data_IF_372961710547
#
_entry.id   IF_372961710547
#
_cell.length_a   1.000
_cell.length_b   1.000
_cell.length_c   1.000
_cell.angle_alpha   90.00
_cell.angle_beta   90.00
_cell.angle_gamma   90.00
#
_symmetry.space_group_name_H-M   'P 1'
#
loop_
_entity.id
_entity.type
_entity.pdbx_description
1 polymer ?
#
# COMPACT_ATOMS: atom_id res chain seq x y z
N UNK A 1 6.02 22.25 6.73
CA UNK A 1 6.21 21.82 8.26
C UNK A 1 5.54 22.76 8.92
N UNK A 2 4.74 21.83 9.80
CA UNK A 2 3.45 22.36 10.50
C UNK A 2 3.84 22.11 12.40
N UNK A 3 3.49 22.76 12.70
CA UNK A 3 3.57 22.92 14.49
C UNK A 3 2.32 22.56 14.97
N UNK A 4 2.42 20.75 15.02
CA UNK A 4 1.23 20.52 15.66
C UNK A 4 0.77 20.67 16.95
N UNK A 5 1.65 21.22 18.31
CA UNK A 5 1.39 21.67 19.55
C UNK A 5 1.79 22.98 19.70
N UNK A 6 1.65 24.28 19.20
CA UNK A 6 1.67 25.35 19.06
C UNK A 6 1.63 25.84 20.25
N UNK A 7 1.19 25.27 21.46
CA UNK A 7 1.02 26.34 22.88
C UNK A 7 1.48 25.20 23.92
N UNK A 8 2.17 24.10 23.43
CA UNK A 8 3.36 23.42 24.40
C UNK A 8 4.49 24.41 24.81
N UNK A 9 4.81 24.92 24.20
CA UNK A 9 6.32 26.21 25.07
C UNK A 9 5.50 26.49 26.44
N UNK A 10 4.52 27.11 26.07
CA UNK A 10 3.84 28.04 26.91
C UNK A 10 3.59 26.91 28.79
N UNK A 11 3.93 25.71 28.26
CA UNK A 11 3.99 24.82 29.49
C UNK A 11 5.42 24.93 30.18
N UNK A 12 6.46 25.02 29.14
CA UNK A 12 7.93 25.17 29.60
C UNK A 12 8.32 26.58 30.82
N UNK A 13 7.46 28.03 30.37
CA UNK A 13 7.47 28.63 31.12
C UNK A 13 7.12 28.34 32.63
N UNK A 14 6.41 27.72 33.19
CA UNK A 14 6.01 27.15 34.64
C UNK A 14 7.38 26.72 35.32
N UNK A 15 8.00 25.64 34.89
CA UNK A 15 9.39 25.14 35.41
C UNK A 15 10.32 25.90 35.15
N UNK A 16 10.32 26.76 34.34
CA UNK A 16 11.84 27.53 33.92
C UNK A 16 11.31 29.00 35.25
N UNK A 17 10.11 29.29 35.27
CA UNK A 17 9.57 30.63 36.40
C UNK A 17 10.15 30.28 37.44
N UNK A 18 9.65 28.81 38.09
CA UNK A 18 10.17 28.07 39.48
C UNK A 18 11.35 28.00 39.53
N UNK A 19 12.19 27.45 38.31
CA UNK A 19 13.86 27.67 38.91
C UNK A 19 14.23 28.76 38.98
N UNK A 20 14.06 29.87 38.32
CA UNK A 20 14.43 31.63 38.18
C UNK A 20 14.47 31.68 39.75
N UNK A 21 12.74 31.23 40.39
CA UNK A 21 12.53 31.88 41.53
C UNK A 21 13.51 31.52 42.38
N UNK A 22 13.60 30.12 42.36
CA UNK A 22 14.27 29.17 43.52
C UNK A 22 15.75 29.53 43.02
N UNK A 23 16.56 29.71 42.17
CA UNK A 23 17.93 30.78 42.43
C UNK A 23 17.84 31.88 42.44
N UNK A 24 16.93 32.95 42.39
CA UNK A 24 16.96 34.19 42.73
C UNK A 24 16.93 34.10 44.34
N UNK A 25 15.78 33.49 45.22
CA UNK A 25 15.83 32.65 46.17
C UNK A 25 17.01 32.39 47.17
N UNK A 26 17.71 31.64 46.20
CA UNK A 26 19.13 31.48 46.97
C UNK A 26 20.19 32.18 46.89
N UNK A 27 20.13 33.15 45.72
CA UNK A 27 21.45 34.13 46.05
C UNK A 27 20.85 35.09 46.69
N UNK A 28 19.50 35.62 47.14
CA UNK A 28 18.72 36.46 48.54
C UNK A 28 19.57 35.72 49.68
N UNK A 29 19.48 34.60 49.74
CA UNK A 29 19.77 33.79 51.05
C UNK A 29 21.00 33.83 51.50
N UNK A 30 22.03 33.77 50.54
CA UNK A 30 23.51 33.66 50.61
C UNK A 30 24.23 35.16 50.38
N UNK A 31 23.53 36.31 50.25
CA UNK A 31 23.97 37.23 50.18
C UNK A 31 23.88 38.00 51.37
N UNK A 32 22.46 37.64 52.05
CA UNK A 32 22.27 37.90 53.32
C UNK A 32 23.41 36.95 54.62
N UNK A 33 23.66 35.62 54.49
CA UNK A 33 24.67 35.02 55.04
C UNK A 33 26.21 36.00 55.13
N UNK A 34 26.35 36.48 53.63
CA UNK A 34 27.64 36.62 53.52
C UNK A 34 28.02 38.42 54.15
N UNK A 35 26.53 38.91 54.52
CA UNK A 35 26.93 40.25 55.15
C UNK A 35 27.17 39.91 56.50
N UNK A 36 27.03 38.47 57.11
CA UNK A 36 27.51 38.32 58.61
C UNK A 36 29.11 37.54 58.21
N UNK A 37 29.68 37.51 57.73
CA UNK A 37 30.76 37.02 57.30
C UNK A 37 32.27 37.90 57.93
N UNK A 38 33.06 37.39 58.74
CA UNK A 38 34.45 38.11 58.98
C UNK A 38 35.15 38.45 57.99
N UNK A 39 35.67 39.61 57.85
CA UNK A 39 36.67 39.79 56.74
C UNK A 39 38.21 39.12 57.11
N UNK A 40 38.36 38.33 56.15
CA UNK A 40 40.21 37.94 56.13
C UNK A 40 40.84 38.09 55.51
N UNK A 41 41.91 38.92 56.58
CA UNK A 41 43.42 39.80 56.54
C UNK A 41 43.81 39.36 55.02
N UNK A 42 44.71 40.02 53.74
CA UNK A 42 45.28 39.93 52.90
C UNK A 42 44.44 38.89 51.65
N UNK A 43 43.36 39.20 51.92
CA UNK A 43 42.62 38.95 50.91
C UNK A 43 43.17 39.16 49.54
N UNK A 44 43.45 40.47 49.24
CA UNK A 44 43.78 41.14 48.06
C UNK A 44 45.03 40.48 47.81
N UNK A 45 45.71 40.12 48.19
CA UNK A 45 47.17 39.65 47.83
C UNK A 45 47.16 38.41 47.16
N UNK A 46 45.80 37.46 47.17
CA UNK A 46 45.79 36.22 46.41
C UNK A 46 44.74 36.64 45.43
N UNK A 47 44.11 37.09 45.26
CA UNK A 47 43.57 37.86 44.08
C UNK A 47 44.02 38.62 43.08
N UNK A 48 45.41 39.27 43.47
CA UNK A 48 46.17 39.90 42.52
C UNK A 48 47.15 39.00 41.86
N UNK A 49 47.03 37.52 42.44
CA UNK A 49 48.21 36.51 41.79
C UNK A 49 47.80 35.97 40.50
N UNK A 50 48.63 36.29 39.72
CA UNK A 50 48.17 36.05 38.07
C UNK A 50 47.87 34.96 37.35
N UNK A 51 48.49 33.48 38.85
CA UNK A 51 47.44 31.86 38.60
C UNK A 51 46.25 32.25 39.30
N UNK A 52 45.79 32.72 40.41
CA UNK A 52 44.49 33.23 40.26
C UNK A 52 43.19 33.72 39.65
N UNK A 53 43.75 34.86 38.82
CA UNK A 53 42.82 35.05 37.45
C UNK A 53 42.57 34.38 36.22
N UNK A 54 43.62 33.57 36.05
CA UNK A 54 43.79 32.78 35.10
C UNK A 54 42.85 31.49 35.79
N UNK A 55 43.47 31.02 36.51
CA UNK A 55 42.21 29.70 37.42
C UNK A 55 40.93 30.04 37.14
N UNK A 56 40.16 31.42 37.71
CA UNK A 56 38.90 31.72 38.00
C UNK A 56 38.24 32.46 36.22
N UNK A 57 38.85 32.53 35.62
CA UNK A 57 38.56 32.68 34.33
C UNK A 57 37.97 31.47 33.50
N UNK A 58 39.23 30.27 33.58
CA UNK A 58 38.71 29.06 33.14
C UNK A 58 37.75 28.71 33.86
N UNK A 59 37.55 28.80 35.31
CA UNK A 59 36.09 27.88 36.11
C UNK A 59 35.13 28.97 35.29
N UNK A 60 34.90 29.84 35.25
CA UNK A 60 34.22 31.05 34.84
C UNK A 60 33.53 30.60 33.44
N UNK A 61 34.39 29.95 32.62
CA UNK A 61 34.34 29.80 31.21
C UNK A 61 33.40 28.53 30.95
N UNK A 62 34.07 27.72 31.81
CA UNK A 62 33.45 25.98 32.00
C UNK A 62 32.35 26.01 32.44
N UNK A 63 31.60 26.92 33.79
CA UNK A 63 30.70 27.18 33.83
C UNK A 63 29.40 27.17 33.26
N UNK A 64 30.25 28.57 32.39
CA UNK A 64 29.29 29.21 31.21
C UNK A 64 28.79 28.20 29.89
N UNK A 65 29.71 27.43 29.87
CA UNK A 65 30.05 26.67 28.72
C UNK A 65 28.50 25.13 29.28
N UNK A 66 28.69 24.78 30.52
CA UNK A 66 27.70 23.81 31.38
C UNK A 66 26.47 24.76 31.26
N UNK A 67 26.05 26.24 31.70
CA UNK A 67 24.77 27.16 31.82
C UNK A 67 24.41 27.14 30.10
N UNK A 68 25.45 26.92 28.64
CA UNK A 68 24.58 27.04 27.42
C UNK A 68 24.47 25.60 27.34
N UNK A 69 25.20 24.81 28.12
CA UNK A 69 24.11 23.36 27.46
C UNK A 69 23.45 22.72 28.01
N UNK A 70 23.16 23.47 29.29
CA UNK A 70 21.80 23.03 29.92
C UNK A 70 20.87 24.04 28.96
N UNK A 71 20.67 25.37 28.45
CA UNK A 71 20.05 26.35 27.85
C UNK A 71 19.94 25.68 26.47
N UNK A 72 20.88 24.69 25.43
CA UNK A 72 20.52 24.36 24.52
C UNK A 72 19.67 23.02 24.56
N UNK A 73 19.69 22.34 25.61
CA UNK A 73 18.91 20.96 25.75
C UNK A 73 17.87 21.41 26.14
N UNK A 74 17.27 22.88 26.74
CA UNK A 74 16.06 22.94 27.18
C UNK A 74 15.34 23.53 25.96
N UNK A 75 15.76 23.78 25.28
CA UNK A 75 15.63 24.65 23.74
C UNK A 75 15.09 23.38 23.05
N UNK A 76 15.82 22.33 22.97
CA UNK A 76 15.69 21.02 22.20
C UNK A 76 14.29 20.24 22.68
N UNK A 77 14.20 20.34 23.84
CA UNK A 77 12.85 19.70 24.65
C UNK A 77 11.83 20.28 24.29
N UNK A 78 12.06 21.98 24.24
CA UNK A 78 10.88 22.30 23.74
C UNK A 78 10.78 22.34 22.36
N UNK A 79 11.52 21.96 21.31
CA UNK A 79 11.46 21.71 20.05
C UNK A 79 10.86 19.93 20.00
N UNK A 80 10.96 19.08 20.63
CA UNK A 80 10.65 17.90 20.79
C UNK A 80 9.38 18.11 21.05
N UNK A 81 9.10 18.81 21.92
CA UNK A 81 7.10 18.41 22.65
C UNK A 81 5.95 19.39 21.24
N UNK A 82 6.79 20.41 20.68
CA UNK A 82 5.94 21.21 19.74
C UNK A 82 5.77 20.35 18.07
N UNK A 83 6.80 19.27 18.37
CA UNK A 83 6.29 17.85 17.23
C UNK A 83 6.24 18.48 15.73
N UNK A 84 7.45 18.47 15.07
CA UNK A 84 7.36 19.36 14.00
C UNK A 84 7.18 18.09 13.07
N UNK A 85 6.20 17.95 12.02
CA UNK A 85 5.50 17.21 11.09
C UNK A 85 5.45 17.76 9.36
N UNK A 86 6.25 16.81 8.69
CA UNK A 86 5.78 16.81 7.53
C UNK A 86 3.94 16.56 7.21
N UNK A 87 3.96 17.40 6.63
CA UNK A 87 2.56 17.10 5.51
C UNK A 87 3.17 16.37 4.03
N UNK A 88 2.59 14.88 4.55
CA UNK A 88 2.86 13.99 2.77
C UNK A 88 1.16 13.87 2.12
N UNK A 89 1.30 14.14 1.14
CA UNK A 89 0.25 14.54 0.54
C UNK A 89 0.14 12.52 -0.02
N UNK A 90 -0.37 11.72 0.76
CA UNK A 90 -0.19 10.35 -0.03
C UNK A 90 -2.14 10.01 -0.86
N UNK A 91 -1.92 9.56 -1.74
CA UNK A 91 -3.34 9.34 -2.41
C UNK A 91 -2.73 7.85 -2.26
N UNK A 92 -3.62 7.10 -1.44
CA UNK A 92 -3.44 5.52 -1.36
C UNK A 92 -4.23 5.16 -2.68
N UNK A 93 -2.82 4.35 -3.64
CA UNK A 93 -4.07 3.04 -4.46
C UNK A 93 -4.91 2.23 -3.67
N UNK A 94 -6.35 2.62 -3.87
CA UNK A 94 -7.43 2.37 -3.08
C UNK A 94 -7.38 0.82 -4.35
N UNK A 95 -7.47 -0.04 -4.01
CA UNK A 95 -7.38 -1.84 -3.93
C UNK A 95 -9.26 -2.04 -4.01
N UNK A 96 -9.65 -1.29 -5.62
CA UNK A 96 -11.15 -1.71 -5.31
C UNK A 96 -11.30 -2.48 -6.95
N UNK A 97 -10.75 -2.92 -7.45
CA UNK A 97 -10.62 -4.51 -8.31
C UNK A 97 -11.23 -5.14 -8.48
N UNK A 98 -12.59 -5.63 -9.02
CA UNK A 98 -13.12 -7.12 -9.10
C UNK A 98 -13.31 -8.07 -10.54
N UNK A 99 -12.24 -8.99 -10.55
CA UNK A 99 -12.30 -9.68 -11.40
C UNK A 99 -12.46 -11.04 -11.83
N UNK A 100 -13.16 -11.76 -12.16
CA UNK A 100 -13.94 -12.65 -12.90
C UNK A 100 -13.04 -13.46 -14.11
N UNK A 101 -12.75 -14.48 -13.38
CA UNK A 101 -11.76 -15.17 -14.41
C UNK A 101 -13.06 -16.08 -15.01
N UNK A 102 -12.70 -16.31 -16.57
CA UNK A 102 -14.38 -16.88 -17.13
C UNK A 102 -13.77 -17.75 -17.72
N UNK A 103 -13.38 -19.60 -17.55
CA UNK A 103 -13.08 -20.46 -18.18
C UNK A 103 -13.72 -20.91 -18.90
N UNK A 104 -13.74 -21.31 -20.02
CA UNK A 104 -14.29 -22.68 -21.08
C UNK A 104 -13.60 -23.73 -20.66
N UNK A 105 -14.63 -24.95 -20.34
CA UNK A 105 -14.27 -26.25 -20.10
C UNK A 105 -14.75 -27.65 -21.07
N UNK A 106 -14.95 -26.59 -21.91
CA UNK A 106 -15.59 -27.44 -23.44
C UNK A 106 -14.03 -28.87 -23.45
N UNK A 107 -14.67 -29.46 -24.26
CA UNK A 107 -13.98 -30.45 -24.89
C UNK A 107 -12.48 -30.35 -25.82
N UNK A 108 -12.85 -28.99 -26.76
CA UNK A 108 -11.83 -28.16 -27.30
C UNK A 108 -10.95 -27.68 -26.64
N UNK A 109 -10.86 -27.40 -25.22
CA UNK A 109 -10.10 -26.29 -24.57
C UNK A 109 -9.31 -27.81 -23.75
N UNK A 110 -9.10 -28.73 -23.87
CA UNK A 110 -8.97 -29.77 -23.12
C UNK A 110 -7.36 -29.52 -22.69
N UNK A 111 -6.82 -29.11 -23.85
CA UNK A 111 -4.91 -29.51 -24.62
C UNK A 111 -4.70 -28.32 -23.89
N UNK A 112 -5.40 -27.22 -23.18
CA UNK A 112 -5.10 -26.11 -23.10
C UNK A 112 -5.41 -25.16 -21.51
N UNK A 113 -6.17 -26.32 -21.27
CA UNK A 113 -6.66 -26.27 -19.67
C UNK A 113 -5.83 -26.01 -18.43
N UNK A 114 -4.57 -26.53 -19.08
CA UNK A 114 -3.28 -26.08 -18.06
C UNK A 114 -2.05 -25.48 -18.32
N UNK A 115 -2.56 -24.97 -19.07
CA UNK A 115 -1.90 -23.49 -19.52
C UNK A 115 -2.29 -22.43 -19.30
N UNK A 116 -3.41 -22.42 -19.07
CA UNK A 116 -4.50 -21.29 -18.94
C UNK A 116 -4.46 -21.13 -17.77
N UNK A 117 -4.68 -22.38 -16.33
CA UNK A 117 -4.45 -22.31 -15.07
C UNK A 117 -3.30 -21.26 -14.71
N UNK A 118 -2.28 -22.15 -15.29
CA UNK A 118 -0.79 -21.07 -14.87
C UNK A 118 -0.77 -19.65 -15.35
N UNK A 119 -1.26 -19.31 -16.15
CA UNK A 119 -1.86 -18.19 -16.70
C UNK A 119 -2.72 -17.46 -15.89
N UNK A 120 -4.00 -17.89 -15.43
CA UNK A 120 -4.60 -17.36 -14.43
C UNK A 120 -3.82 -17.17 -12.37
N UNK A 121 -2.95 -18.34 -12.66
CA UNK A 121 -2.07 -18.24 -11.33
C UNK A 121 -1.12 -16.76 -11.32
N UNK A 122 -0.41 -16.67 -12.64
CA UNK A 122 0.20 -15.61 -12.98
C UNK A 122 -0.66 -14.24 -12.62
N UNK A 123 -1.64 -14.14 -13.01
CA UNK A 123 -2.68 -12.65 -13.51
C UNK A 123 -3.07 -12.88 -11.76
N UNK A 124 -3.24 -13.61 -11.41
CA UNK A 124 -3.95 -13.66 -9.76
C UNK A 124 -2.41 -13.20 -9.09
N UNK A 125 -1.06 -13.43 -9.16
CA UNK A 125 -0.08 -12.74 -8.36
C UNK A 125 0.07 -11.14 -8.48
N UNK A 126 0.03 -10.65 -9.71
CA UNK A 126 -0.47 -9.25 -10.56
C UNK A 126 -1.12 -8.51 -9.54
N UNK A 127 -2.25 -8.79 -9.38
CA UNK A 127 -3.28 -8.73 -8.73
C UNK A 127 -3.85 -8.83 -7.55
N UNK A 128 -2.56 -9.03 -6.70
CA UNK A 128 -2.80 -9.01 -5.26
C UNK A 128 -3.42 -8.25 -4.45
N UNK A 129 -4.27 -8.61 -4.01
CA UNK A 129 -5.17 -7.21 -2.72
C UNK A 129 -6.30 -7.36 -3.42
N UNK A 130 -6.13 -7.28 -4.59
CA UNK A 130 -7.61 -7.16 -5.54
C UNK A 130 -8.45 -8.65 -5.35
N UNK A 131 -9.87 -8.35 -5.37
CA UNK A 131 -10.56 -9.46 -5.62
C UNK A 131 -10.93 -10.77 -6.77
N UNK A 132 -10.78 -11.79 -6.51
CA UNK A 132 -10.81 -12.26 -7.65
C UNK A 132 -11.60 -13.76 -7.66
N UNK A 133 -12.35 -13.45 -8.85
CA UNK A 133 -13.38 -15.29 -8.62
C UNK A 133 -12.73 -16.12 -9.89
N UNK A 134 -13.53 -16.88 -9.81
CA UNK A 134 -13.58 -18.28 -10.71
C UNK A 134 -14.67 -18.87 -11.24
N UNK A 135 -15.43 -18.75 -12.55
CA UNK A 135 -16.41 -19.36 -13.11
C UNK A 135 -15.67 -20.38 -14.24
N UNK A 136 -16.07 -21.45 -14.30
CA UNK A 136 -16.19 -22.49 -15.32
C UNK A 136 -17.14 -22.73 -15.93
N UNK A 137 -17.52 -23.12 -17.33
CA UNK A 137 -18.33 -23.29 -18.20
C UNK A 137 -18.28 -24.17 -19.23
N UNK A 138 -19.25 -24.41 -19.73
CA UNK A 138 -19.76 -25.52 -20.92
C UNK A 138 -20.99 -25.77 -21.53
N UNK A 139 -21.77 -27.09 -21.08
CA UNK A 139 -23.45 -26.36 -21.31
C UNK A 139 -23.96 -26.11 -20.31
N UNK A 140 -23.28 -25.12 -18.81
CA UNK A 140 -23.83 -24.31 -18.26
C UNK A 140 -22.61 -23.87 -16.90
N UNK A 141 -22.69 -22.84 -16.49
CA UNK A 141 -21.55 -22.05 -15.81
C UNK A 141 -21.81 -22.01 -14.60
N UNK A 142 -20.71 -22.44 -13.76
CA UNK A 142 -20.76 -22.78 -11.83
C UNK A 142 -19.98 -21.96 -12.01
N UNK A 143 -19.81 -21.39 -10.32
CA UNK A 143 -19.10 -20.53 -9.83
C UNK A 143 -17.99 -21.56 -9.19
N UNK A 144 -17.05 -21.70 -9.42
CA UNK A 144 -15.80 -22.59 -8.38
C UNK A 144 -15.43 -21.62 -7.43
N UNK A 145 -14.87 -20.62 -7.40
CA UNK A 145 -14.83 -19.98 -6.17
C UNK A 145 -15.59 -18.55 -6.46
N UNK A 146 -16.29 -17.88 -5.37
CA UNK A 146 -16.76 -16.50 -5.21
C UNK A 146 -15.85 -15.18 -5.30
N UNK A 147 -15.59 -14.13 -5.86
CA UNK A 147 -15.31 -13.03 -5.44
C UNK A 147 -14.68 -12.81 -3.90
N UNK A 148 -12.71 -13.46 -4.13
CA UNK A 148 -12.18 -13.15 -2.85
C UNK A 148 -11.18 -12.64 -2.69
N UNK A 149 -10.33 -11.94 -1.82
CA UNK A 149 -8.82 -11.66 -1.38
C UNK A 149 -8.50 -12.40 -0.95
N UNK A 150 -8.45 -13.70 -0.80
CA UNK A 150 -7.49 -14.75 0.27
C UNK A 150 -6.99 -15.48 -1.28
N UNK A 151 -5.65 -14.93 -1.28
CA UNK A 151 -4.64 -15.76 -2.15
C UNK A 151 -4.18 -16.69 -2.17
N UNK A 152 -4.11 -17.15 -0.95
CA UNK A 152 -3.40 -17.93 -0.41
C UNK A 152 -4.58 -19.33 -0.65
N UNK A 153 -5.74 -19.04 -0.42
CA UNK A 153 -7.29 -19.74 -0.99
C UNK A 153 -7.07 -20.15 -2.49
N UNK A 154 -7.14 -18.90 -3.28
CA UNK A 154 -7.11 -18.98 -4.78
C UNK A 154 -5.94 -19.87 -5.35
N UNK A 155 -4.70 -19.39 -4.69
CA UNK A 155 -3.61 -20.08 -5.20
C UNK A 155 -3.98 -21.89 -4.62
N UNK A 156 -4.56 -22.22 -3.92
CA UNK A 156 -4.85 -23.54 -3.56
C UNK A 156 -5.32 -23.82 -4.32
N UNK A 157 -6.42 -23.31 -4.99
CA UNK A 157 -7.30 -23.86 -5.91
C UNK A 157 -7.27 -24.19 -7.39
N UNK A 158 -6.50 -22.99 -7.97
CA UNK A 158 -5.64 -23.05 -9.15
C UNK A 158 -4.33 -24.63 -8.72
N UNK A 159 -3.86 -25.00 -7.95
CA UNK A 159 -3.03 -25.85 -8.10
C UNK A 159 -4.31 -27.05 -7.80
N UNK A 160 -5.50 -27.38 -6.97
CA UNK A 160 -6.09 -28.48 -7.18
C UNK A 160 -7.13 -28.25 -8.59
N UNK A 161 -7.16 -27.43 -9.22
CA UNK A 161 -7.78 -27.43 -11.01
C UNK A 161 -6.49 -28.36 -11.28
N UNK A 162 -5.28 -27.85 -11.55
CA UNK A 162 -4.15 -28.49 -12.19
C UNK A 162 -3.97 -29.71 -12.12
N UNK A 163 -3.88 -30.43 -10.91
CA UNK A 163 -3.82 -31.83 -10.56
C UNK A 163 -4.83 -32.92 -10.78
N UNK A 164 -6.25 -31.97 -10.62
CA UNK A 164 -7.00 -32.63 -11.40
C UNK A 164 -7.00 -32.83 -12.60
N UNK A 165 -6.51 -32.31 -13.85
CA UNK A 165 -6.24 -32.23 -15.13
C UNK A 165 -5.36 -33.55 -15.99
N UNK A 166 -6.15 -34.31 -16.56
CA UNK A 166 -5.73 -35.82 -16.87
C UNK A 166 -6.08 -36.65 -15.74
N UNK A 167 -6.36 -36.86 -14.73
CA UNK A 167 -6.94 -37.43 -13.68
C UNK A 167 -8.16 -38.31 -14.03
N UNK A 168 -8.70 -39.61 -13.99
CA UNK A 168 -9.85 -40.18 -14.39
C UNK A 168 -11.17 -39.70 -13.34
N UNK A 169 -10.66 -39.07 -12.04
CA UNK A 169 -11.46 -37.87 -11.15
C UNK A 169 -11.55 -36.93 -10.97
N UNK A 170 -11.31 -36.11 -12.67
CA UNK A 170 -11.44 -34.74 -13.14
C UNK A 170 -12.48 -34.48 -12.26
N UNK A 171 -12.62 -33.16 -11.50
CA UNK A 171 -13.84 -32.61 -10.61
C UNK A 171 -13.71 -30.98 -11.01
N UNK A 172 -12.70 -30.38 -11.68
CA UNK A 172 -13.27 -29.13 -12.05
C UNK A 172 -14.49 -28.65 -13.08
N UNK A 173 -14.90 -29.76 -14.01
CA UNK A 173 -15.97 -29.31 -14.59
C UNK A 173 -17.24 -29.67 -14.07
N UNK A 174 -17.17 -30.31 -13.01
CA UNK A 174 -18.03 -30.70 -12.23
C UNK A 174 -19.54 -29.86 -12.32
N UNK A 175 -20.89 -30.15 -13.12
CA UNK A 175 -21.87 -29.29 -13.04
C UNK A 175 -21.83 -28.12 -14.34
N UNK A 176 -21.20 -28.27 -15.00
CA UNK A 176 -21.04 -27.31 -16.33
C UNK A 176 -21.38 -28.35 -16.96
N UNK A 177 -21.94 -29.94 -16.97
CA UNK A 177 -22.39 -30.75 -18.05
C UNK A 177 -23.67 -30.68 -18.05
N UNK A 178 -24.50 -29.99 -17.12
CA UNK A 178 -26.10 -29.86 -17.30
C UNK A 178 -26.58 -29.05 -17.88
N UNK A 179 -27.24 -29.29 -18.98
CA UNK A 179 -28.07 -28.62 -20.18
C UNK A 179 -27.50 -29.85 -21.53
N UNK A 180 -28.14 -28.84 -22.53
CA UNK A 180 -27.88 -29.32 -23.85
C UNK A 180 -27.24 -28.44 -24.60
N UNK A 181 -25.65 -28.76 -25.31
CA UNK A 181 -24.70 -27.80 -25.78
C UNK A 181 -23.32 -28.45 -25.24
N UNK A 182 -22.41 -27.44 -25.58
CA UNK A 182 -20.88 -27.58 -25.05
C UNK A 182 -20.51 -25.84 -25.86
N UNK A 183 -19.33 -25.87 -25.22
CA UNK A 183 -18.95 -24.24 -25.00
C UNK A 183 -20.22 -22.81 -25.28
N UNK A 184 -21.10 -23.04 -24.40
CA UNK A 184 -22.31 -21.94 -24.40
C UNK A 184 -21.59 -20.68 -24.51
N UNK A 185 -21.11 -20.23 -24.89
CA UNK A 185 -19.86 -18.90 -24.66
C UNK A 185 -20.46 -17.93 -24.25
N UNK A 186 -22.30 -17.27 -25.09
CA UNK A 186 -22.72 -16.25 -24.48
C UNK A 186 -23.47 -16.57 -22.56
N UNK A 187 -23.61 -17.93 -22.37
CA UNK A 187 -24.28 -17.80 -21.33
C UNK A 187 -23.12 -18.32 -20.28
N UNK A 188 -21.97 -18.23 -20.76
CA UNK A 188 -21.02 -18.38 -19.55
C UNK A 188 -20.36 -16.74 -19.42
N UNK A 189 -20.37 -16.00 -20.70
CA UNK A 189 -19.89 -14.56 -20.20
C UNK A 189 -21.35 -14.20 -19.30
N UNK A 190 -22.24 -14.26 -19.56
CA UNK A 190 -23.53 -13.63 -19.14
C UNK A 190 -23.74 -14.27 -17.41
N UNK A 191 -23.67 -15.39 -17.35
CA UNK A 191 -22.77 -15.78 -15.98
C UNK A 191 -21.87 -14.82 -15.68
N UNK A 192 -20.50 -14.50 -15.90
CA UNK A 192 -19.19 -13.88 -15.21
C UNK A 192 -19.84 -12.61 -14.96
N UNK A 193 -20.81 -12.26 -16.02
CA UNK A 193 -20.80 -10.58 -15.52
C UNK A 193 -22.03 -10.26 -14.72
N UNK A 194 -22.55 -11.00 -14.27
CA UNK A 194 -23.49 -10.99 -12.88
C UNK A 194 -22.79 -11.66 -11.82
N UNK A 195 -21.41 -11.78 -11.37
CA UNK A 195 -20.90 -12.16 -10.35
C UNK A 195 -20.74 -10.98 -9.44
N UNK A 196 -20.10 -10.22 -10.24
CA UNK A 196 -20.31 -8.65 -9.23
C UNK A 196 -21.25 -8.95 -8.09
N UNK A 197 -20.76 -8.37 -7.13
CA UNK A 197 -21.63 -8.19 -5.80
C UNK A 197 -21.20 -6.39 -5.36
N UNK A 198 -22.04 -5.75 -4.54
CA UNK A 198 -21.45 -4.62 -4.13
C UNK A 198 -21.90 -3.93 -5.78
N UNK A 199 -22.36 -3.57 -6.16
CA UNK A 199 -22.73 -2.94 -7.33
C UNK A 199 -22.51 -1.62 -7.14
N UNK A 200 -23.43 -0.95 -6.05
CA UNK A 200 -23.26 0.09 -5.47
C UNK A 200 -22.03 1.11 -5.00
N UNK A 201 -20.88 0.22 -5.22
CA UNK A 201 -19.35 0.66 -4.48
C UNK A 201 -18.71 0.95 -6.18
N UNK A 202 -17.85 2.36 -5.92
CA UNK A 202 -16.90 2.91 -6.93
C UNK A 202 -16.03 1.34 -6.99
N UNK A 203 -15.99 0.13 -7.71
CA UNK A 203 -15.15 -0.58 -8.28
C UNK A 203 -15.35 -0.67 -9.65
N UNK A 204 -13.80 -0.72 -10.15
CA UNK A 204 -13.30 -1.73 -11.50
C UNK A 204 -13.84 -3.05 -11.50
N UNK A 205 -14.35 -3.25 -12.60
CA UNK A 205 -14.93 -4.66 -12.71
C UNK A 205 -14.51 -5.14 -14.24
N UNK A 206 -13.69 -6.62 -14.21
CA UNK A 206 -13.25 -6.82 -15.08
C UNK A 206 -13.38 -8.51 -14.95
N UNK A 207 -14.25 -8.93 -16.93
CA UNK A 207 -14.27 -10.24 -16.99
C UNK A 207 -12.76 -10.69 -17.83
N UNK A 208 -12.14 -12.08 -17.92
CA UNK A 208 -11.31 -11.98 -18.23
C UNK A 208 -11.52 -13.58 -18.48
N UNK A 209 -12.20 -13.62 -19.75
CA UNK A 209 -12.95 -14.67 -20.80
C UNK A 209 -11.95 -15.66 -21.54
N UNK A 210 -11.88 -16.55 -21.22
CA UNK A 210 -10.82 -17.52 -22.03
C UNK A 210 -11.70 -18.97 -23.08
N UNK A 211 -11.89 -18.94 -24.10
CA UNK A 211 -12.89 -19.51 -24.68
C UNK A 211 -12.08 -20.04 -26.31
N UNK A 212 -12.79 -20.52 -27.29
CA UNK A 212 -11.91 -20.85 -28.45
C UNK A 212 -13.21 -20.60 -29.35
N UNK A 213 -14.05 -19.84 -28.58
CA UNK A 213 -15.87 -19.85 -29.50
C UNK A 213 -16.30 -20.56 -30.33
N UNK A 214 -15.92 -22.35 -29.99
CA UNK A 214 -16.36 -23.39 -30.55
C UNK A 214 -17.75 -23.86 -30.13
N UNK A 215 -18.59 -23.24 -30.39
CA UNK A 215 -19.85 -23.29 -29.62
C UNK A 215 -20.91 -24.32 -30.42
N UNK A 216 -20.96 -25.28 -29.27
CA UNK A 216 -21.95 -26.39 -29.98
C UNK A 216 -23.05 -26.36 -29.32
N UNK A 217 -24.35 -26.02 -29.86
CA UNK A 217 -25.81 -26.15 -28.92
C UNK A 217 -26.45 -24.79 -29.49
N UNK A 218 -27.41 -25.05 -28.32
CA UNK A 218 -28.26 -23.57 -28.72
C UNK A 218 -28.00 -22.34 -26.99
N UNK A 219 -26.85 -21.65 -27.23
CA UNK A 219 -27.03 -20.63 -25.90
C UNK A 219 -28.48 -20.03 -25.74
N UNK A 220 -28.76 -19.28 -24.09
CA UNK A 220 -30.06 -18.27 -23.96
C UNK A 220 -29.39 -16.98 -24.60
N UNK A 221 -28.26 -16.61 -24.02
CA UNK A 221 -27.85 -15.51 -24.50
C UNK A 221 -26.36 -15.78 -26.30
N UNK A 222 -26.58 -14.93 -27.02
CA UNK A 222 -25.70 -15.05 -27.87
C UNK A 222 -24.33 -14.48 -26.79
N UNK A 223 -23.51 -14.51 -27.85
CA UNK A 223 -22.15 -13.74 -27.60
C UNK A 223 -22.20 -12.11 -27.31
N UNK A 224 -23.08 -11.92 -28.45
CA UNK A 224 -23.43 -10.16 -28.76
C UNK A 224 -23.95 -10.20 -27.09
N UNK A 225 -25.33 -10.72 -27.01
CA UNK A 225 -26.01 -10.39 -26.27
C UNK A 225 -25.17 -10.09 -24.45
N UNK A 226 -24.89 -10.95 -24.23
CA UNK A 226 -23.80 -11.31 -23.51
C UNK A 226 -22.72 -10.18 -23.08
N UNK A 227 -22.24 -9.58 -24.26
CA UNK A 227 -21.33 -8.71 -24.22
C UNK A 227 -22.20 -7.14 -24.04
N UNK A 228 -23.34 -7.13 -24.42
CA UNK A 228 -23.82 -5.77 -24.20
C UNK A 228 -24.40 -5.72 -22.91
N UNK A 229 -25.17 -7.07 -22.11
CA UNK A 229 -24.67 -7.37 -20.94
C UNK A 229 -23.88 -7.15 -19.97
N UNK A 230 -22.59 -7.32 -20.66
CA UNK A 230 -21.43 -7.33 -19.64
C UNK A 230 -21.53 -5.30 -19.96
N UNK A 231 -21.53 -4.70 -20.79
CA UNK A 231 -21.10 -3.39 -21.31
C UNK A 231 -22.48 -2.31 -20.29
N UNK A 232 -23.59 -2.51 -20.18
CA UNK A 232 -24.91 -2.33 -19.22
C UNK A 232 -24.87 -2.50 -17.72
N UNK A 233 -23.61 -3.48 -17.38
CA UNK A 233 -23.30 -3.39 -15.97
C UNK A 233 -21.61 -3.00 -15.65
N UNK A 234 -21.40 -2.21 -16.60
CA UNK A 234 -19.93 -1.27 -16.76
C UNK A 234 -19.14 -2.68 -16.08
N UNK A 235 -18.95 -3.90 -16.82
CA UNK A 235 -18.18 -4.63 -16.85
C UNK A 235 -17.31 -4.99 -18.74
N UNK A 236 -15.84 -4.55 -17.84
CA UNK A 236 -15.00 -5.07 -19.52
C UNK A 236 -14.55 -6.54 -19.25
N UNK A 237 -14.92 -6.86 -20.80
CA UNK A 237 -14.26 -8.14 -20.94
C UNK A 237 -13.24 -8.58 -21.73
N UNK A 238 -11.99 -9.05 -21.41
CA UNK A 238 -10.92 -9.36 -21.81
C UNK A 238 -11.06 -10.53 -22.31
N UNK A 239 -10.66 -10.68 -23.80
CA UNK A 239 -10.87 -12.35 -24.06
C UNK A 239 -9.76 -13.05 -24.50
N UNK A 240 -9.61 -14.21 -24.56
CA UNK A 240 -7.95 -14.85 -24.54
C UNK A 240 -8.40 -16.06 -25.47
N UNK A 241 -8.08 -16.19 -26.69
CA UNK A 241 -8.49 -17.64 -27.46
C UNK A 241 -7.45 -18.38 -27.59
N UNK A 242 -7.14 -19.23 -27.38
CA UNK A 242 -6.19 -20.16 -27.48
C UNK A 242 -6.45 -21.37 -28.80
N UNK A 243 -7.49 -21.31 -29.51
CA UNK A 243 -7.92 -21.61 -30.92
C UNK A 243 -7.51 -20.47 -31.95
N UNK A 244 -7.00 -19.13 -31.88
CA UNK A 244 -6.74 -18.55 -32.92
C UNK A 244 -5.31 -19.02 -33.31
N UNK A 245 -4.79 -20.00 -34.17
CA UNK A 245 -3.77 -20.56 -34.83
C UNK A 245 -4.33 -20.09 -36.13
N UNK A 246 -3.31 -19.50 -36.89
CA UNK A 246 -3.37 -19.03 -38.29
C UNK A 246 -3.08 -20.80 -39.36
N UNK A 247 -3.58 -21.44 -38.94
CA UNK A 247 -3.41 -22.92 -39.73
C UNK A 247 -5.25 -23.48 -40.44
N UNK A 248 -6.75 -22.76 -39.73
CA UNK A 248 -7.82 -23.02 -40.47
C UNK A 248 -8.62 -22.11 -39.89
N UNK A 249 -8.95 -21.70 -41.66
CA UNK A 249 -9.81 -20.58 -41.57
C UNK A 249 -11.54 -19.96 -41.34
N UNK A 250 -11.79 -21.35 -41.05
CA UNK A 250 -13.07 -21.48 -40.35
C UNK A 250 -12.90 -20.70 -38.96
N UNK A 251 -11.72 -20.93 -37.98
CA UNK A 251 -11.54 -20.26 -36.75
C UNK A 251 -11.35 -18.73 -36.76
N UNK A 252 -11.23 -18.23 -37.90
CA UNK A 252 -10.70 -16.87 -38.02
C UNK A 252 -12.08 -16.00 -37.79
N UNK A 253 -13.11 -16.73 -38.31
CA UNK A 253 -14.62 -16.45 -38.55
C UNK A 253 -15.20 -16.19 -36.88
N UNK A 254 -14.87 -17.08 -35.98
CA UNK A 254 -15.16 -17.16 -34.79
C UNK A 254 -13.97 -16.34 -34.13
N UNK A 255 -13.00 -16.18 -34.28
CA UNK A 255 -12.33 -15.48 -33.89
C UNK A 255 -12.15 -14.02 -33.87
N UNK A 256 -12.48 -13.62 -35.17
CA UNK A 256 -13.26 -12.44 -35.67
C UNK A 256 -14.39 -11.66 -34.85
N UNK A 257 -15.42 -12.44 -34.55
CA UNK A 257 -16.40 -12.53 -33.91
C UNK A 257 -16.54 -12.49 -32.38
N UNK A 258 -15.41 -13.12 -32.12
CA UNK A 258 -15.06 -12.92 -30.74
C UNK A 258 -14.16 -11.73 -30.20
N UNK A 259 -13.10 -11.36 -30.92
CA UNK A 259 -12.45 -10.42 -30.91
C UNK A 259 -13.88 -8.71 -30.90
N UNK A 260 -14.49 -8.88 -32.06
CA UNK A 260 -15.42 -7.75 -32.15
C UNK A 260 -16.34 -7.31 -31.11
N UNK A 261 -17.07 -8.47 -30.20
CA UNK A 261 -17.46 -8.49 -29.63
C UNK A 261 -16.76 -7.87 -27.68
N UNK A 262 -15.41 -8.72 -27.50
CA UNK A 262 -14.69 -8.51 -26.79
C UNK A 262 -14.61 -6.83 -27.11
N UNK A 263 -14.07 -6.05 -28.04
CA UNK A 263 -14.07 -4.68 -28.15
C UNK A 263 -14.68 -3.61 -27.74
N UNK A 264 -15.75 -4.30 -28.37
CA UNK A 264 -17.34 -3.64 -27.79
C UNK A 264 -17.37 -3.06 -26.45
N UNK A 265 -16.97 -4.06 -25.75
CA UNK A 265 -16.87 -3.72 -24.03
C UNK A 265 -15.83 -2.74 -23.25
N UNK A 266 -15.31 -2.45 -24.27
CA UNK A 266 -14.30 -1.66 -24.07
C UNK A 266 -12.66 -2.55 -23.17
N UNK A 267 -12.83 -3.61 -23.69
CA UNK A 267 -11.73 -4.74 -23.00
C UNK A 267 -10.56 -4.83 -24.39
N UNK A 268 -9.97 -5.77 -24.81
CA UNK A 268 -8.95 -6.01 -25.58
C UNK A 268 -9.01 -7.98 -25.77
N UNK A 269 -8.66 -8.06 -27.08
CA UNK A 269 -8.68 -9.89 -27.37
C UNK A 269 -6.64 -9.67 -27.89
N UNK A 270 -6.82 -11.23 -26.87
CA UNK A 270 -5.33 -11.59 -27.29
C UNK A 270 -5.31 -13.36 -27.56
N UNK A 271 -4.31 -13.82 -28.48
CA UNK A 271 -4.05 -15.53 -28.94
C UNK A 271 -3.54 -15.44 -27.50
N UNK A 272 -3.84 -17.04 -27.19
CA UNK A 272 -3.07 -17.39 -25.80
C UNK A 272 -1.75 -17.50 -26.24
N UNK A 273 -1.00 -17.71 -27.44
CA UNK A 273 0.57 -17.37 -27.48
C UNK A 273 1.13 -16.18 -27.70
N UNK A 274 0.43 -15.51 -27.23
CA UNK A 274 1.02 -13.88 -26.97
C UNK A 274 2.03 -13.59 -26.01
N UNK A 275 3.07 -13.60 -25.89
CA UNK A 275 3.88 -13.27 -24.68
C UNK A 275 3.65 -11.94 -24.11
N UNK A 276 2.23 -11.08 -24.73
CA UNK A 276 2.82 -9.64 -24.34
C UNK A 276 1.39 -9.89 -23.78
N UNK A 277 0.86 -10.69 -23.87
CA UNK A 277 -1.68 -10.84 -23.60
C UNK A 277 -1.29 -10.26 -22.71
N UNK A 278 -0.85 -11.03 -21.57
CA UNK A 278 -1.15 -10.95 -20.02
C UNK A 278 -0.54 -9.85 -19.68
N UNK A 279 0.41 -9.52 -19.81
CA UNK A 279 1.22 -7.95 -19.12
C UNK A 279 0.54 -7.16 -19.47
N UNK A 280 -0.62 -6.91 -21.07
CA UNK A 280 -1.25 -6.14 -21.74
C UNK A 280 -2.80 -6.14 -20.65
N UNK A 281 -2.84 -7.08 -20.62
CA UNK A 281 -4.51 -7.04 -19.98
C UNK A 281 -4.26 -6.16 -18.69
N UNK A 282 -2.87 -7.00 -17.20
CA UNK A 282 -2.70 -6.26 -16.18
C UNK A 282 -2.76 -5.00 -16.53
N UNK A 283 -1.48 -4.29 -17.77
CA UNK A 283 -1.74 -2.87 -17.86
C UNK A 283 -2.81 -1.72 -18.25
N UNK A 284 -3.37 -2.37 -19.03
CA UNK A 284 -5.00 -1.90 -19.27
C UNK A 284 -5.85 -1.69 -17.96
N UNK A 285 -5.93 -3.09 -17.62
CA UNK A 285 -6.82 -3.32 -15.86
C UNK A 285 -6.16 -2.30 -15.12
N UNK A 286 -5.13 -2.13 -14.64
CA UNK A 286 -4.12 -1.00 -13.95
C UNK A 286 -4.53 0.60 -14.70
N UNK A 287 -4.25 1.10 -15.61
CA UNK A 287 -4.08 1.99 -16.19
C UNK A 287 -5.67 2.93 -16.35
N UNK A 288 -6.53 2.09 -16.41
CA UNK A 288 -7.82 2.63 -16.61
C UNK A 288 -8.18 3.14 -15.26
N UNK A 289 -7.97 2.36 -14.25
CA UNK A 289 -8.12 2.71 -12.61
C UNK A 289 -7.83 4.00 -12.12
N UNK A 290 -6.17 4.04 -12.55
CA UNK A 290 -5.51 5.41 -12.35
C UNK A 290 -6.50 6.72 -13.00
N UNK A 291 -7.46 6.41 -13.66
CA UNK A 291 -8.46 7.16 -14.62
C UNK A 291 -9.34 7.45 -13.36
N UNK A 292 -9.77 6.30 -13.28
CA UNK A 292 -11.14 6.39 -12.37
C UNK A 292 -11.18 6.80 -11.14
N UNK A 293 -10.01 6.47 -10.05
CA UNK A 293 -9.75 6.32 -8.55
C UNK A 293 -9.20 7.20 -8.50
N UNK A 294 -9.18 8.27 -8.68
CA UNK A 294 -8.19 9.41 -7.39
C UNK A 294 -8.70 9.60 -6.25
N UNK A 295 -8.60 8.30 -5.22
CA UNK A 295 -8.94 8.21 -3.73
C UNK A 295 -8.83 9.89 -3.46
N UNK A 296 -9.45 9.68 -1.96
CA UNK A 296 -9.64 10.63 -1.53
C UNK A 296 -8.06 10.81 -0.85
N UNK A 297 -7.42 12.67 -1.45
CA UNK A 297 -6.35 13.04 -0.67
C UNK A 297 -5.88 12.73 0.49
N UNK A 298 -5.29 11.65 1.24
CA UNK A 298 -5.33 11.97 2.60
C UNK A 298 -4.14 12.57 3.22
N UNK A 299 -4.06 13.42 3.73
CA UNK A 299 -2.82 13.98 4.38
C UNK A 299 -2.18 12.98 5.66
N UNK A 300 -0.99 12.44 5.70
CA UNK A 300 -0.68 11.81 5.85
C UNK A 300 0.94 12.36 7.10
N UNK A 301 0.80 12.84 8.24
CA UNK A 301 1.14 13.51 9.14
C UNK A 301 2.60 12.55 9.41
N UNK A 302 4.38 13.18 8.84
CA UNK A 302 5.07 12.24 9.45
C UNK A 302 5.72 12.80 10.06
N UNK A 303 6.33 12.79 11.42
CA UNK A 303 7.02 13.22 12.69
C UNK A 303 8.86 12.96 12.44
N UNK A 304 9.10 13.88 12.10
CA UNK A 304 10.58 14.19 11.75
C UNK A 304 11.48 14.54 12.98
N UNK A 305 12.00 13.97 14.12
CA UNK A 305 12.66 13.88 15.33
C UNK A 305 13.82 13.90 15.02
N UNK A 306 14.33 13.05 14.06
CA UNK A 306 15.87 12.52 13.68
C UNK A 306 16.64 13.64 13.98
N UNK A 307 16.79 14.86 13.37
CA UNK A 307 17.43 16.14 13.77
C UNK A 307 17.95 16.62 15.20
N UNK A 308 16.46 16.76 15.61
CA UNK A 308 16.29 17.32 17.24
C UNK A 308 17.22 16.45 18.18
N UNK A 309 16.70 14.91 17.66
CA UNK A 309 17.31 14.11 18.78
C UNK A 309 18.50 13.79 18.64
N UNK A 310 19.51 13.77 17.00
CA UNK A 310 20.89 13.86 17.16
C UNK A 310 21.34 15.19 17.74
N UNK A 311 20.71 16.11 17.89
CA UNK A 311 21.18 17.09 18.81
C UNK A 311 21.27 17.22 20.03
N UNK A 312 19.82 16.75 20.82
CA UNK A 312 20.26 16.46 22.34
C UNK A 312 21.11 15.33 22.90
N UNK A 313 21.66 14.68 21.68
CA UNK A 313 22.81 13.52 21.90
C UNK A 313 23.79 14.28 21.97
N UNK A 314 24.37 15.23 21.20
CA UNK A 314 25.72 16.38 21.61
C UNK A 314 25.37 17.40 22.35
N UNK A 315 24.03 17.72 22.66
CA UNK A 315 23.99 18.25 24.02
C UNK A 315 24.52 17.65 25.41
N UNK A 316 23.90 16.83 25.24
CA UNK A 316 24.17 15.56 26.70
C UNK A 316 25.68 15.39 26.86
N UNK A 317 26.46 14.95 25.66
CA UNK A 317 28.16 14.62 25.65
C UNK A 317 28.48 15.99 26.08
N UNK A 318 28.46 17.09 25.55
CA UNK A 318 28.76 17.93 25.86
C UNK A 318 28.49 18.69 27.67
N UNK A 319 27.34 18.48 27.95
CA UNK A 319 27.36 18.86 29.26
C UNK A 319 27.72 17.82 30.03
N UNK A 320 28.10 16.78 29.73
CA UNK A 320 28.78 15.69 30.66
C UNK A 320 30.73 16.06 30.62
N UNK A 321 30.56 16.74 29.51
CA UNK A 321 32.08 16.67 29.14
C UNK A 321 32.49 18.04 30.71
N UNK A 322 32.08 19.28 30.22
CA UNK A 322 31.67 20.21 30.98
C UNK A 322 32.12 20.20 32.47
N UNK A 323 30.88 19.23 32.68
CA UNK A 323 30.87 18.95 34.54
C UNK A 323 31.92 17.98 34.88
N UNK A 324 32.38 16.94 33.99
CA UNK A 324 33.85 16.24 34.41
C UNK A 324 35.18 17.01 34.61
N UNK A 325 35.14 18.01 33.61
CA UNK A 325 36.30 18.96 33.75
C UNK A 325 36.14 19.62 34.87
N UNK A 326 34.57 20.46 35.30
CA UNK A 326 34.50 21.14 36.10
C UNK A 326 34.94 20.30 37.77
N UNK A 327 34.81 18.91 38.09
CA UNK A 327 34.81 18.34 39.09
C UNK A 327 36.48 17.68 39.11
N UNK A 328 37.52 18.20 37.98
CA UNK A 328 38.90 17.61 38.17
C UNK A 328 39.36 19.27 38.11
#
# INVERSE_FOLDING_TARGET
MEVIFWWMPLLWLVPIAAVAWWVIRRRRAANAVSASSLPVANSQRLTELPGYSRALRRYQALLAGLAASILILVLIAVGLTTRFASLEVTQPDLKNRDIVLCLDVSGSMVDYDSEIVDVFSDLADEFEGERISLVVFNASAVTYFPLTSDYEYIQKQFAEIKESFGSDEATYYRGTLIGDGSSLVGDGLATCAVRFDATDEPRSRSVILVTDNLIAGKPIFTLEEAGALATDRDVRVYGINPGDTTAKSYLDELATEFKTVIEATGGSYYPLDDPNGIPSIVDQITAEQAALMKGPVQLVRHDEPGLLVSLAFIGVASLLAFAWRLKR
#
